data_IF_077540765103
#
_entry.id   IF_077540765103
#
_cell.length_a   1.000
_cell.length_b   1.000
_cell.length_c   1.000
_cell.angle_alpha   90.00
_cell.angle_beta   90.00
_cell.angle_gamma   90.00
#
_symmetry.space_group_name_H-M   'P 1'
#
loop_
_entity.id
_entity.type
_entity.pdbx_description
1 polymer ?
#
# COMPACT_ATOMS: atom_id res chain seq x y z
N UNK A 1 38.77 15.62 -10.19
CA UNK A 1 37.81 15.50 -8.36
C UNK A 1 36.41 16.17 -8.55
N UNK A 2 35.74 16.48 -9.19
CA UNK A 2 33.88 16.70 -9.43
C UNK A 2 33.09 15.85 -9.48
N UNK A 3 33.50 14.69 -10.56
CA UNK A 3 32.48 13.48 -10.77
C UNK A 3 32.31 12.62 -9.32
N UNK A 4 33.39 12.47 -8.82
CA UNK A 4 33.32 11.33 -7.71
C UNK A 4 32.60 12.02 -6.32
N UNK A 5 32.58 13.23 -6.00
CA UNK A 5 31.71 14.21 -5.32
C UNK A 5 30.12 14.09 -5.64
N UNK A 6 29.89 14.31 -6.96
CA UNK A 6 28.65 14.15 -7.63
C UNK A 6 28.46 12.84 -7.43
N UNK A 7 28.73 11.66 -7.76
CA UNK A 7 28.54 10.39 -7.52
C UNK A 7 28.38 9.87 -6.74
N UNK A 8 29.25 10.29 -5.68
CA UNK A 8 29.23 10.04 -3.59
C UNK A 8 27.68 10.71 -3.39
N UNK A 9 27.37 12.22 -3.67
CA UNK A 9 26.22 13.09 -3.67
C UNK A 9 24.94 11.87 -4.03
N UNK A 10 24.97 11.41 -5.48
CA UNK A 10 24.06 10.68 -6.10
C UNK A 10 24.08 9.30 -5.31
N UNK A 11 24.68 8.65 -5.14
CA UNK A 11 24.54 7.23 -3.83
C UNK A 11 23.71 7.69 -2.53
N UNK A 12 23.95 8.70 -1.62
CA UNK A 12 24.16 8.94 -0.55
C UNK A 12 22.74 9.76 -0.60
N UNK A 13 22.01 10.08 -1.56
CA UNK A 13 21.11 10.11 -2.07
C UNK A 13 19.61 9.18 -2.21
N UNK A 14 20.39 8.21 -2.86
CA UNK A 14 19.36 7.18 -3.19
C UNK A 14 18.98 6.40 -2.04
N UNK A 15 19.99 6.22 -1.31
CA UNK A 15 20.20 5.41 -0.06
C UNK A 15 19.33 5.72 0.93
N UNK A 16 19.34 7.15 1.18
CA UNK A 16 18.13 8.19 1.87
C UNK A 16 16.23 7.76 1.68
N UNK A 17 16.61 8.17 0.24
CA UNK A 17 15.53 8.07 -0.81
C UNK A 17 14.99 6.71 -0.69
N UNK A 18 15.73 5.83 -0.84
CA UNK A 18 15.14 4.03 -0.60
C UNK A 18 14.41 3.81 0.66
N UNK A 19 15.66 4.38 2.01
CA UNK A 19 15.32 3.92 3.25
C UNK A 19 13.65 4.58 3.37
N UNK A 20 13.54 5.83 3.10
CA UNK A 20 12.74 6.36 3.23
C UNK A 20 11.32 5.76 2.38
N UNK A 21 11.57 5.52 1.43
CA UNK A 21 10.29 4.49 0.53
C UNK A 21 10.01 3.40 0.77
N UNK A 22 10.54 2.84 1.64
CA UNK A 22 10.45 1.43 2.52
C UNK A 22 9.88 1.54 3.70
N UNK A 23 9.95 2.58 4.53
CA UNK A 23 9.33 2.92 5.51
C UNK A 23 8.34 3.39 5.58
N UNK A 24 7.57 4.16 4.59
CA UNK A 24 6.23 4.88 4.24
C UNK A 24 5.68 4.03 3.21
N UNK A 25 6.27 3.01 2.73
CA UNK A 25 5.61 2.15 1.75
C UNK A 25 4.12 0.92 2.26
N UNK A 26 3.21 1.46 2.22
CA UNK A 26 1.91 1.36 2.11
C UNK A 26 2.14 -0.55 2.45
N UNK A 27 1.35 -1.63 3.00
CA UNK A 27 1.41 -2.90 3.31
C UNK A 27 0.54 -3.18 1.80
N UNK A 28 1.08 -4.75 1.55
CA UNK A 28 0.48 -4.91 0.10
C UNK A 28 -1.40 -5.10 0.16
N UNK A 29 -2.06 -5.01 -0.88
CA UNK A 29 -3.41 -4.69 -0.94
C UNK A 29 -4.19 -6.06 -0.69
N UNK A 30 -3.17 -7.14 -0.96
CA UNK A 30 -3.66 -8.80 -0.74
C UNK A 30 -4.06 -8.62 0.81
N UNK A 31 -2.51 -8.23 1.94
CA UNK A 31 -2.50 -8.04 3.11
C UNK A 31 -3.95 -7.34 3.89
N UNK A 32 -3.83 -6.06 3.41
CA UNK A 32 -5.02 -4.93 3.49
C UNK A 32 -6.63 -6.15 3.55
N UNK A 33 -6.42 -6.44 2.25
CA UNK A 33 -7.49 -7.09 2.01
C UNK A 33 -8.06 -8.41 3.27
N UNK A 34 -7.15 -8.69 3.59
CA UNK A 34 -7.06 -10.15 4.42
C UNK A 34 -7.43 -9.47 5.53
N UNK A 35 -6.34 -8.67 6.26
CA UNK A 35 -7.06 -7.80 7.46
C UNK A 35 -8.26 -7.00 7.44
N UNK A 36 -9.04 -6.76 6.73
CA UNK A 36 -10.47 -6.35 6.15
C UNK A 36 -10.94 -7.39 6.93
N UNK A 37 -11.10 -8.01 6.00
CA UNK A 37 -11.87 -9.64 6.15
C UNK A 37 -12.12 -10.45 7.84
N UNK A 38 -10.48 -10.48 7.66
CA UNK A 38 -10.33 -10.93 10.17
C UNK A 38 -10.93 -10.04 10.66
N UNK A 39 -11.25 -8.67 10.04
CA UNK A 39 -11.63 -7.51 10.67
C UNK A 39 -13.29 -7.59 11.53
N UNK A 40 -13.87 -7.70 9.95
CA UNK A 40 -15.06 -8.18 9.37
C UNK A 40 -16.12 -9.40 10.12
N UNK A 41 -15.12 -10.38 10.41
CA UNK A 41 -15.03 -11.75 10.74
C UNK A 41 -15.39 -11.98 11.91
N UNK A 42 -14.27 -10.94 13.24
CA UNK A 42 -14.64 -10.45 14.57
C UNK A 42 -15.63 -10.51 14.86
N UNK A 43 -16.39 -9.46 13.60
CA UNK A 43 -17.50 -8.92 14.40
C UNK A 43 -18.64 -9.25 13.97
N UNK A 44 -18.68 -10.72 13.51
CA UNK A 44 -19.68 -11.09 13.46
C UNK A 44 -20.43 -11.06 11.68
N UNK A 45 -19.29 -10.54 10.78
CA UNK A 45 -19.77 -10.25 9.66
C UNK A 45 -19.28 -11.44 8.79
N UNK A 46 -19.62 -12.23 8.25
CA UNK A 46 -19.32 -13.23 7.57
C UNK A 46 -19.33 -12.92 5.75
N UNK A 47 -18.33 -11.65 5.80
CA UNK A 47 -18.37 -11.48 4.05
C UNK A 47 -18.23 -12.71 2.35
N UNK A 48 -18.73 -12.99 2.07
CA UNK A 48 -18.18 -14.31 1.15
C UNK A 48 -17.55 -13.08 -0.25
N UNK A 49 -16.49 -13.85 -0.95
CA UNK A 49 -15.32 -12.93 -1.56
C UNK A 49 -16.21 -12.52 -2.63
N UNK A 50 -17.47 -12.84 -3.21
CA UNK A 50 -18.10 -12.28 -4.08
C UNK A 50 -19.17 -10.82 -4.03
N UNK A 51 -19.73 -11.14 -2.55
CA UNK A 51 -19.97 -9.59 -2.25
C UNK A 51 -18.91 -8.71 -1.37
N UNK A 52 -17.49 -8.69 -0.62
CA UNK A 52 -16.75 -8.11 -0.94
C UNK A 52 -15.98 -7.56 -2.27
N UNK A 53 -16.36 -7.82 -2.96
CA UNK A 53 -15.88 -7.71 -4.82
C UNK A 53 -17.52 -6.55 -4.91
N UNK A 54 -18.23 -6.69 -5.05
CA UNK A 54 -19.55 -6.42 -5.04
C UNK A 54 -19.14 -4.89 -4.22
N UNK A 55 -19.00 -4.63 -3.26
CA UNK A 55 -18.90 -3.87 -2.38
C UNK A 55 -17.54 -2.41 -2.81
N UNK A 56 -16.62 -3.18 -2.81
CA UNK A 56 -15.61 -2.30 -3.63
C UNK A 56 -16.02 -1.66 -4.94
N UNK A 57 -16.40 -2.46 -5.88
CA UNK A 57 -17.25 -1.63 -6.89
C UNK A 57 -18.35 -0.99 -6.99
N UNK A 58 -18.89 -0.67 -5.70
CA UNK A 58 -20.19 0.09 -5.65
C UNK A 58 -19.07 1.35 -4.77
N UNK A 59 -18.66 1.16 -3.78
CA UNK A 59 -17.49 2.20 -3.17
C UNK A 59 -16.46 2.83 -4.82
N UNK A 60 -16.14 2.13 -5.02
CA UNK A 60 -15.35 2.71 -6.95
C UNK A 60 -16.08 3.21 -7.48
N UNK A 61 -17.44 3.36 -7.73
CA UNK A 61 -18.09 3.83 -8.63
C UNK A 61 -19.05 5.24 -7.63
N UNK A 62 -19.28 5.35 -6.19
CA UNK A 62 -19.46 6.60 -5.43
C UNK A 62 -18.35 7.55 -5.62
N UNK A 63 -16.61 6.92 -5.71
CA UNK A 63 -15.52 7.67 -4.99
C UNK A 63 -15.33 8.44 -6.44
N UNK A 64 -15.91 7.94 -7.80
CA UNK A 64 -15.85 8.62 -8.95
C UNK A 64 -16.33 9.41 -9.67
N UNK A 65 -17.43 9.71 -8.70
CA UNK A 65 -18.26 10.86 -9.02
C UNK A 65 -18.38 12.19 -7.98
#
# INVERSE_FOLDING_TARGET
MKGLSILAAFLGGAVVGAAAGILFAPESGEDTRSKIADALRKRGIKLSRTDMENLVDEIAAEVKE
#
